data_IF_506388599976
#
_entry.id   IF_506388599976
#
_cell.length_a   1.000
_cell.length_b   1.000
_cell.length_c   1.000
_cell.angle_alpha   90.00
_cell.angle_beta   90.00
_cell.angle_gamma   90.00
#
_symmetry.space_group_name_H-M   'P 1'
#
loop_
_entity.id
_entity.type
_entity.pdbx_description
1 polymer ?
#
# COMPACT_ATOMS: atom_id res chain seq x y z
N UNK A 1 39.60 -20.24 2.18
CA UNK A 1 37.98 -20.10 1.24
C UNK A 1 37.77 -21.33 -0.02
N UNK A 2 37.23 -22.14 -0.25
CA UNK A 2 37.08 -22.62 -1.50
C UNK A 2 35.69 -22.82 -1.95
N UNK A 3 34.83 -21.98 -1.49
CA UNK A 3 33.37 -21.58 -1.55
C UNK A 3 32.73 -20.46 -1.98
N UNK A 4 33.80 -19.57 -2.53
CA UNK A 4 33.79 -18.18 -2.84
C UNK A 4 33.26 -17.52 -4.49
N UNK A 5 32.16 -17.21 -4.85
CA UNK A 5 32.50 -16.62 -5.90
C UNK A 5 32.70 -15.14 -6.15
N UNK A 6 33.59 -14.95 -7.01
CA UNK A 6 34.14 -13.61 -7.00
C UNK A 6 33.65 -12.97 -8.04
N UNK A 7 33.32 -11.65 -8.48
CA UNK A 7 32.60 -11.24 -9.64
C UNK A 7 33.17 -9.89 -10.05
N UNK A 8 34.24 -9.77 -10.91
CA UNK A 8 34.63 -8.18 -11.37
C UNK A 8 33.55 -7.54 -12.59
N UNK A 9 33.10 -6.56 -11.78
CA UNK A 9 32.22 -5.69 -12.46
C UNK A 9 32.66 -4.23 -12.79
N UNK A 10 32.85 -4.12 -14.06
CA UNK A 10 33.11 -2.90 -14.99
C UNK A 10 31.80 -1.79 -14.14
N UNK A 11 32.43 -0.92 -13.83
CA UNK A 11 31.56 0.81 -13.25
C UNK A 11 31.99 1.16 -13.60
N UNK A 12 31.45 2.27 -14.75
CA UNK A 12 31.58 3.43 -15.65
C UNK A 12 31.13 4.38 -14.67
N UNK A 13 32.15 5.76 -13.84
CA UNK A 13 32.14 6.35 -13.86
C UNK A 13 33.06 7.55 -13.69
N UNK A 14 32.54 9.20 -13.52
CA UNK A 14 33.62 10.06 -14.65
C UNK A 14 34.36 10.90 -13.39
N UNK A 15 34.18 10.06 -11.91
CA UNK A 15 35.29 10.53 -11.14
C UNK A 15 35.40 9.32 -9.63
N UNK A 16 35.98 9.27 -8.53
CA UNK A 16 35.74 8.60 -7.52
C UNK A 16 34.24 8.74 -6.61
N UNK A 17 33.89 9.84 -6.43
CA UNK A 17 32.80 10.19 -5.67
C UNK A 17 31.50 9.65 -6.30
N UNK A 18 31.43 9.82 -7.61
CA UNK A 18 30.60 8.93 -8.55
C UNK A 18 30.70 7.42 -8.64
N UNK A 19 31.83 6.84 -8.47
CA UNK A 19 32.12 5.37 -8.23
C UNK A 19 31.38 5.15 -7.13
N UNK A 20 31.91 5.90 -5.87
CA UNK A 20 31.76 5.03 -4.65
C UNK A 20 29.65 5.62 -4.76
N UNK A 21 29.14 6.11 -5.56
CA UNK A 21 27.61 5.80 -5.08
C UNK A 21 27.11 4.94 -5.77
N UNK A 22 27.81 4.55 -7.47
CA UNK A 22 27.53 3.39 -7.83
C UNK A 22 27.68 2.15 -7.25
N UNK A 23 28.79 1.72 -6.79
CA UNK A 23 29.07 0.56 -5.84
C UNK A 23 28.29 0.42 -5.26
N UNK A 24 28.31 1.70 -4.07
CA UNK A 24 27.36 1.57 -2.96
C UNK A 24 25.47 0.88 -3.19
N UNK A 25 24.95 1.77 -4.52
CA UNK A 25 23.56 1.23 -5.01
C UNK A 25 23.88 -0.18 -5.80
N UNK A 26 24.73 -0.25 -6.39
CA UNK A 26 24.96 -2.25 -6.83
C UNK A 26 24.86 -3.12 -5.61
N UNK A 27 25.39 -2.78 -4.40
CA UNK A 27 25.61 -3.69 -2.87
C UNK A 27 23.89 -3.50 -2.43
N UNK A 28 23.61 -2.39 -2.04
CA UNK A 28 22.29 -2.45 -1.82
C UNK A 28 21.01 -3.30 -2.57
N UNK A 29 20.98 -2.97 -4.15
CA UNK A 29 20.94 -3.76 -4.89
C UNK A 29 20.63 -4.84 -5.00
N UNK A 30 21.95 -5.56 -4.65
CA UNK A 30 22.20 -6.98 -4.77
C UNK A 30 21.73 -7.73 -3.59
N UNK A 31 22.26 -6.99 -2.18
CA UNK A 31 21.50 -7.48 -0.94
C UNK A 31 19.71 -7.60 -0.90
N UNK A 32 19.10 -6.54 -1.77
CA UNK A 32 17.42 -6.80 -1.65
C UNK A 32 17.18 -8.01 -2.45
N UNK A 33 18.10 -8.10 -3.56
CA UNK A 33 17.85 -9.53 -4.31
C UNK A 33 18.39 -10.53 -3.36
N UNK A 34 18.33 -10.51 -2.33
CA UNK A 34 18.93 -12.03 -1.29
C UNK A 34 20.37 -12.22 -1.38
N UNK A 35 21.04 -11.57 -2.42
CA UNK A 35 22.87 -12.40 -2.67
C UNK A 35 23.58 -11.64 -1.86
N UNK A 36 24.26 -12.50 -1.19
CA UNK A 36 25.33 -12.30 0.16
C UNK A 36 26.16 -11.63 -0.37
N UNK A 37 27.12 -10.45 0.17
CA UNK A 37 28.01 -9.53 -0.41
C UNK A 37 28.93 -9.54 0.48
N UNK A 38 30.14 -9.34 -0.01
CA UNK A 38 31.53 -8.88 1.17
C UNK A 38 31.56 -7.44 0.58
N UNK A 39 30.95 -6.60 2.06
CA UNK A 39 31.02 -4.85 1.85
C UNK A 39 32.49 -4.69 1.81
N UNK A 40 33.67 -5.54 2.10
CA UNK A 40 34.95 -4.95 2.27
C UNK A 40 35.36 -4.75 0.82
N UNK A 41 34.86 -4.94 -0.32
CA UNK A 41 35.07 -4.85 -1.74
C UNK A 41 35.09 -3.58 -1.83
N UNK A 42 35.06 -2.29 -1.45
CA UNK A 42 34.65 -1.11 -2.32
C UNK A 42 35.37 -0.67 -2.95
N UNK A 43 36.91 -0.67 -2.66
CA UNK A 43 38.02 0.08 -3.27
C UNK A 43 38.56 -0.27 -4.45
N UNK A 44 38.72 0.37 -5.63
CA UNK A 44 38.73 0.09 -7.35
C UNK A 44 40.61 -0.56 -7.15
N UNK A 45 40.92 -0.29 -6.25
CA UNK A 45 42.49 -0.34 -6.45
C UNK A 45 42.83 -1.88 -5.58
N UNK A 46 41.36 -2.61 -4.76
CA UNK A 46 41.45 -3.76 -4.08
C UNK A 46 42.06 -4.56 -5.80
N UNK A 47 43.18 -5.84 -5.34
CA UNK A 47 43.60 -6.87 -5.69
C UNK A 47 42.25 -7.80 -6.41
N UNK A 48 42.24 -8.61 -7.17
CA UNK A 48 41.30 -9.92 -7.22
C UNK A 48 42.22 -11.10 -7.39
N UNK A 49 41.66 -11.83 -7.21
CA UNK A 49 42.57 -13.66 -7.74
C UNK A 49 42.17 -13.74 -9.19
N UNK A 50 43.97 -14.14 -10.01
CA UNK A 50 43.93 -14.27 -11.00
C UNK A 50 43.41 -15.63 -11.28
N UNK A 51 42.06 -15.62 -12.05
CA UNK A 51 41.81 -17.16 -13.12
C UNK A 51 43.04 -18.14 -13.38
N UNK A 52 42.99 -19.22 -13.06
CA UNK A 52 44.12 -20.32 -14.11
C UNK A 52 45.33 -20.82 -12.34
N UNK A 53 45.21 -19.62 -12.02
CA UNK A 53 46.32 -20.13 -10.39
C UNK A 53 45.79 -20.94 -9.46
N UNK A 54 46.57 -21.59 -8.59
CA UNK A 54 46.33 -22.69 -7.57
C UNK A 54 46.64 -22.18 -6.15
N UNK A 55 45.63 -21.95 -5.42
CA UNK A 55 45.83 -21.70 -4.03
C UNK A 55 45.73 -22.61 -3.19
N UNK A 56 46.62 -23.12 -1.88
CA UNK A 56 46.13 -24.05 -1.02
C UNK A 56 45.74 -25.22 -1.22
N UNK A 57 45.98 -25.65 -2.90
CA UNK A 57 45.50 -26.91 -3.31
C UNK A 57 44.19 -26.58 -4.44
N UNK A 58 43.58 -25.81 -4.25
CA UNK A 58 42.15 -25.02 -4.99
C UNK A 58 43.05 -24.62 -6.20
N UNK A 59 42.28 -24.93 -7.24
CA UNK A 59 42.38 -24.31 -8.76
C UNK A 59 41.62 -22.90 -8.74
N UNK A 60 41.39 -21.99 -9.02
CA UNK A 60 40.89 -20.35 -9.66
C UNK A 60 40.58 -20.70 -10.99
N UNK A 61 38.91 -21.32 -11.27
CA UNK A 61 38.62 -20.95 -12.51
C UNK A 61 38.01 -19.45 -13.38
N UNK A 62 37.95 -19.27 -14.31
CA UNK A 62 37.19 -18.64 -14.83
C UNK A 62 35.67 -19.24 -15.51
N UNK A 63 34.84 -18.57 -14.52
CA UNK A 63 33.44 -19.51 -14.87
C UNK A 63 32.79 -18.47 -16.20
N UNK A 64 33.08 -16.98 -16.18
CA UNK A 64 32.03 -16.63 -17.06
C UNK A 64 33.04 -15.04 -17.16
N UNK A 65 32.89 -14.66 -18.56
CA UNK A 65 33.39 -13.23 -18.77
C UNK A 65 32.11 -12.65 -19.65
N UNK A 66 32.50 -11.68 -19.75
CA UNK A 66 31.51 -10.50 -20.87
C UNK A 66 30.22 -10.83 -21.12
N UNK A 67 29.56 -11.34 -19.75
CA UNK A 67 27.94 -11.72 -19.15
C UNK A 67 27.18 -10.07 -18.58
N UNK A 68 26.23 -9.82 -18.51
CA UNK A 68 25.62 -9.18 -18.49
C UNK A 68 25.35 -7.49 -19.22
N UNK A 69 25.22 -6.25 -18.28
CA UNK A 69 25.54 -5.20 -19.41
C UNK A 69 26.40 -4.50 -19.14
N UNK A 70 26.42 -3.56 -20.24
CA UNK A 70 27.55 -3.51 -21.11
C UNK A 70 28.47 -2.08 -20.14
N UNK A 71 26.83 -1.08 -20.04
CA UNK A 71 27.05 0.51 -19.67
C UNK A 71 26.55 0.58 -18.13
N UNK A 72 26.62 1.62 -17.70
CA UNK A 72 25.74 2.47 -16.15
C UNK A 72 24.62 2.19 -16.90
N UNK A 73 24.51 3.17 -18.20
CA UNK A 73 22.96 3.52 -18.34
C UNK A 73 22.10 1.67 -18.96
N UNK A 74 22.36 0.68 -19.46
CA UNK A 74 22.24 0.03 -19.32
C UNK A 74 21.63 -0.97 -17.86
N UNK A 75 22.91 -0.74 -17.68
CA UNK A 75 21.71 -1.65 -15.82
C UNK A 75 21.23 -0.50 -15.02
N UNK A 76 20.83 0.76 -15.51
CA UNK A 76 20.26 0.82 -14.34
C UNK A 76 18.48 0.97 -15.13
N UNK A 77 18.62 0.82 -16.91
CA UNK A 77 17.44 0.34 -17.21
C UNK A 77 16.98 -1.14 -17.13
N UNK A 78 17.82 -1.67 -16.55
CA UNK A 78 17.70 -3.11 -16.27
C UNK A 78 17.12 -3.23 -15.32
N UNK A 79 17.77 -2.48 -14.20
CA UNK A 79 17.03 -2.38 -12.32
C UNK A 79 16.02 -1.76 -12.47
N UNK A 80 15.82 -1.10 -13.04
CA UNK A 80 14.46 -0.43 -13.43
C UNK A 80 13.49 -1.12 -13.75
N UNK A 81 13.60 -1.88 -15.07
CA UNK A 81 12.58 -3.06 -15.32
C UNK A 81 12.72 -3.62 -14.15
N UNK A 82 13.42 -4.63 -13.09
CA UNK A 82 13.29 -5.63 -12.47
C UNK A 82 12.40 -4.98 -11.08
N UNK A 83 12.65 -3.67 -10.86
CA UNK A 83 12.06 -3.10 -9.74
C UNK A 83 10.61 -2.55 -10.04
N UNK A 84 10.44 -2.47 -11.48
CA UNK A 84 9.43 -1.78 -11.73
C UNK A 84 7.88 -2.27 -11.18
N UNK A 85 7.27 -2.06 -10.16
CA UNK A 85 6.00 -2.76 -9.69
C UNK A 85 4.88 -2.15 -10.29
N UNK A 86 5.17 -0.86 -11.29
CA UNK A 86 3.66 -0.38 -12.17
C UNK A 86 2.96 -1.54 -13.07
N UNK A 87 1.57 -1.05 -13.43
CA UNK A 87 0.98 -2.21 -14.31
C UNK A 87 1.34 -1.62 -15.86
N UNK A 88 1.21 -2.95 -16.08
CA UNK A 88 1.40 -2.91 -17.97
C UNK A 88 0.19 -1.66 -18.51
N UNK A 89 1.17 -1.13 -19.11
CA UNK A 89 0.53 -0.52 -20.53
C UNK A 89 -0.25 -1.30 -21.65
N UNK A 90 -1.53 -0.71 -21.30
CA UNK A 90 -3.16 -1.34 -21.85
C UNK A 90 -3.29 -0.37 -23.06
N UNK A 91 -3.94 -1.63 -24.39
CA UNK A 91 -4.43 -0.86 -25.26
C UNK A 91 -6.15 -0.52 -25.32
N UNK A 92 -6.71 0.59 -25.39
CA UNK A 92 -8.45 0.70 -25.38
C UNK A 92 -8.72 -0.57 -26.12
N UNK A 93 -8.37 -0.77 -27.57
CA UNK A 93 -8.27 -1.85 -28.21
C UNK A 93 -9.20 -3.23 -27.74
N UNK A 94 -7.81 -3.40 -27.23
CA UNK A 94 -8.22 -4.88 -25.64
C UNK A 94 -9.43 -4.80 -25.53
N UNK A 95 -10.48 -4.09 -24.75
CA UNK A 95 -11.94 -3.68 -24.28
C UNK A 95 -12.76 -3.15 -25.25
N UNK A 96 -12.39 -3.25 -26.70
CA UNK A 96 -13.45 -3.08 -27.77
C UNK A 96 -14.90 -4.39 -27.79
N UNK A 97 -14.66 -5.53 -27.54
CA UNK A 97 -15.08 -6.54 -27.77
C UNK A 97 -15.67 -7.21 -26.58
N UNK A 98 -15.03 -6.84 -25.27
CA UNK A 98 -15.30 -7.40 -23.98
C UNK A 98 -14.89 -6.13 -23.35
N UNK A 99 -15.95 -5.30 -22.86
CA UNK A 99 -15.51 -3.99 -22.16
C UNK A 99 -15.10 -4.60 -20.67
N UNK A 100 -14.66 -3.77 -19.47
CA UNK A 100 -14.68 -4.45 -18.02
C UNK A 100 -16.06 -4.61 -17.49
N UNK A 101 -16.57 -5.03 -16.64
CA UNK A 101 -17.69 -4.38 -15.78
C UNK A 101 -17.38 -3.76 -15.05
N UNK A 102 -18.19 -2.87 -14.45
CA UNK A 102 -17.85 -1.48 -13.52
C UNK A 102 -18.16 -2.42 -12.26
N UNK A 103 -17.33 -1.80 -10.81
CA UNK A 103 -17.78 -2.34 -9.99
C UNK A 103 -19.24 -2.40 -9.17
N UNK A 104 -19.51 -3.55 -8.29
CA UNK A 104 -21.35 -2.86 -7.76
C UNK A 104 -20.86 -1.78 -6.95
N UNK A 105 -22.31 -1.46 -6.95
CA UNK A 105 -22.38 -0.01 -6.10
C UNK A 105 -23.26 -0.67 -4.60
N UNK A 106 -22.50 0.16 -4.13
CA UNK A 106 -22.33 -0.06 -2.65
C UNK A 106 -23.60 0.96 -1.85
N UNK A 107 -23.76 2.27 -2.72
CA UNK A 107 -24.99 3.22 -2.54
C UNK A 107 -24.56 3.81 -3.94
N UNK A 108 -26.48 3.23 -4.03
CA UNK A 108 -27.02 3.25 -5.64
C UNK A 108 -26.90 4.94 -6.19
N UNK A 109 -26.26 5.05 -7.57
CA UNK A 109 -25.88 6.36 -8.28
C UNK A 109 -24.84 6.70 -7.57
N UNK A 110 -24.17 6.73 -6.38
CA UNK A 110 -23.18 7.52 -5.67
C UNK A 110 -21.66 6.61 -4.97
N UNK A 111 -21.96 5.44 -4.68
CA UNK A 111 -20.29 5.25 -4.59
C UNK A 111 -20.28 3.58 -5.22
N UNK A 112 -19.33 3.20 -5.75
CA UNK A 112 -19.18 1.75 -6.12
C UNK A 112 -18.23 1.16 -5.28
N UNK A 113 -17.76 -0.36 -5.18
CA UNK A 113 -16.80 -0.69 -4.50
C UNK A 113 -15.52 -0.36 -4.71
N UNK A 114 -14.68 -0.22 -3.85
CA UNK A 114 -13.20 0.45 -3.99
C UNK A 114 -13.36 1.49 -5.06
N UNK A 115 -14.30 2.77 -4.53
CA UNK A 115 -14.15 3.54 -4.76
C UNK A 115 -14.28 4.45 -3.55
N UNK A 116 -13.77 6.00 -3.22
CA UNK A 116 -13.76 6.89 -1.80
C UNK A 116 -14.96 7.45 -2.21
N UNK A 117 -15.09 8.09 -0.78
CA UNK A 117 -16.05 8.86 -0.59
C UNK A 117 -16.34 10.12 0.70
N UNK A 118 -15.50 11.54 0.66
CA UNK A 118 -15.73 12.22 1.91
C UNK A 118 -16.59 12.73 1.63
N UNK A 119 -16.98 12.54 3.37
CA UNK A 119 -17.97 13.48 3.91
C UNK A 119 -17.75 15.14 4.86
N UNK A 120 -17.66 16.07 4.63
CA UNK A 120 -16.91 17.13 5.06
C UNK A 120 -18.25 18.07 5.06
N UNK A 121 -17.85 18.69 6.54
CA UNK A 121 -18.92 20.47 6.81
C UNK A 121 -18.71 20.11 8.17
N UNK A 122 -18.67 21.49 8.50
CA UNK A 122 -18.67 22.09 10.30
C UNK A 122 -18.66 21.14 11.03
N UNK A 123 -17.85 21.79 12.20
CA UNK A 123 -17.97 21.36 13.67
C UNK A 123 -19.13 20.90 14.24
N UNK A 124 -19.73 20.02 14.62
CA UNK A 124 -21.19 19.78 15.15
C UNK A 124 -22.59 19.77 14.08
N UNK A 125 -21.70 19.36 13.12
CA UNK A 125 -22.65 19.10 11.89
C UNK A 125 -23.61 17.65 11.45
N UNK A 126 -23.30 16.75 12.68
CA UNK A 126 -23.59 15.30 12.72
C UNK A 126 -22.99 14.43 11.94
N UNK A 127 -22.08 14.98 11.40
CA UNK A 127 -21.28 13.77 10.03
C UNK A 127 -21.09 12.60 11.35
N UNK A 128 -20.71 12.33 12.39
CA UNK A 128 -20.44 10.97 12.73
C UNK A 128 -21.93 10.31 12.63
N UNK A 129 -23.04 10.91 13.13
CA UNK A 129 -24.17 10.49 12.98
C UNK A 129 -24.77 9.97 11.61
N UNK A 130 -24.39 10.75 10.76
CA UNK A 130 -24.97 10.40 9.37
C UNK A 130 -23.78 9.61 8.38
N UNK A 131 -22.36 8.97 9.58
CA UNK A 131 -21.54 8.09 8.43
C UNK A 131 -22.25 6.75 9.56
N UNK A 132 -22.59 6.76 10.91
CA UNK A 132 -23.06 5.53 10.90
C UNK A 132 -24.58 5.16 10.59
N UNK A 133 -25.42 5.81 10.42
CA UNK A 133 -26.36 5.84 9.82
C UNK A 133 -25.89 5.15 8.36
N UNK A 134 -25.15 5.61 7.40
CA UNK A 134 -24.57 5.14 6.06
C UNK A 134 -24.60 3.58 6.50
N UNK A 135 -23.48 3.47 7.46
CA UNK A 135 -23.37 1.99 8.25
C UNK A 135 -24.35 0.85 8.91
N UNK A 136 -25.23 1.62 9.34
CA UNK A 136 -26.70 0.69 9.34
C UNK A 136 -27.00 0.67 8.61
N UNK A 137 -27.14 1.55 7.53
CA UNK A 137 -28.04 1.31 6.18
C UNK A 137 -27.44 0.18 5.15
N UNK A 138 -25.74 0.26 4.80
CA UNK A 138 -25.26 -1.11 4.37
C UNK A 138 -25.27 -2.37 5.00
N UNK A 139 -25.45 -2.34 6.46
CA UNK A 139 -25.00 -3.77 6.93
C UNK A 139 -26.69 -4.14 7.12
N UNK A 140 -27.79 -3.57 6.89
CA UNK A 140 -29.31 -3.92 6.56
C UNK A 140 -29.56 -4.03 5.14
N UNK A 141 -28.84 -3.40 4.30
CA UNK A 141 -29.65 -3.17 2.61
C UNK A 141 -30.93 -2.05 2.74
N UNK A 142 -30.64 -1.29 3.93
CA UNK A 142 -31.57 -0.16 3.85
C UNK A 142 -31.08 1.25 2.94
N UNK A 143 -32.23 2.36 3.04
CA UNK A 143 -31.91 3.48 1.97
C UNK A 143 -31.24 4.08 3.05
N UNK A 144 -30.36 5.18 2.88
CA UNK A 144 -29.05 5.92 3.07
C UNK A 144 -29.46 7.60 2.37
N UNK A 145 -30.25 8.17 3.31
CA UNK A 145 -30.72 9.89 2.91
C UNK A 145 -31.56 9.24 1.40
N UNK A 146 -32.34 8.39 1.53
CA UNK A 146 -33.17 8.10 0.18
C UNK A 146 -32.53 7.02 -0.90
N UNK A 147 -31.32 6.94 -0.63
CA UNK A 147 -30.35 6.14 -2.00
C UNK A 147 -30.43 4.96 -1.47
N UNK A 148 -30.75 3.40 -1.98
CA UNK A 148 -30.92 2.23 -1.72
C UNK A 148 -29.11 1.88 -1.25
N UNK A 149 -28.80 1.80 -0.77
CA UNK A 149 -27.66 0.65 -0.04
C UNK A 149 -27.85 -0.80 -0.47
N UNK A 150 -26.26 -1.43 -0.82
CA UNK A 150 -26.39 -2.71 -1.05
C UNK A 150 -26.13 -3.67 0.16
N UNK A 151 -26.88 -4.22 0.91
CA UNK A 151 -26.29 -5.40 2.17
C UNK A 151 -24.98 -5.99 2.02
N UNK A 152 -24.41 -5.45 2.94
CA UNK A 152 -22.75 -5.86 2.65
C UNK A 152 -22.19 -5.35 4.59
N UNK A 153 -20.70 -5.81 4.61
CA UNK A 153 -20.39 -5.78 6.09
C UNK A 153 -19.52 -4.60 6.06
N UNK A 154 -19.79 -3.71 6.92
CA UNK A 154 -18.99 -2.63 6.54
C UNK A 154 -17.88 -2.61 7.90
N UNK A 155 -16.86 -2.35 8.28
CA UNK A 155 -16.10 -1.36 9.59
C UNK A 155 -16.15 -0.10 9.78
N UNK A 156 -16.31 0.03 11.15
CA UNK A 156 -16.45 1.57 11.66
C UNK A 156 -15.22 1.85 12.38
N UNK A 157 -14.46 2.75 12.02
CA UNK A 157 -12.98 2.86 12.27
C UNK A 157 -13.36 4.34 13.41
N UNK A 158 -13.92 4.17 15.02
CA UNK A 158 -13.87 5.46 15.86
C UNK A 158 -12.75 5.43 16.31
N UNK A 159 -12.30 6.46 15.92
CA UNK A 159 -11.21 7.35 16.85
C UNK A 159 -11.08 8.67 17.56
N UNK A 160 -12.51 9.11 18.02
CA UNK A 160 -12.52 10.09 19.02
C UNK A 160 -13.65 9.40 19.99
N UNK A 161 -14.91 8.95 19.63
CA UNK A 161 -15.66 8.55 20.37
C UNK A 161 -15.55 7.83 21.79
N UNK A 162 -15.70 7.67 22.66
CA UNK A 162 -15.13 6.94 23.68
C UNK A 162 -16.20 5.60 23.20
N UNK A 163 -15.96 4.08 23.49
CA UNK A 163 -16.63 3.30 23.17
C UNK A 163 -18.12 2.96 23.40
N UNK A 164 -18.47 3.53 24.44
CA UNK A 164 -19.85 2.38 24.96
C UNK A 164 -20.91 3.75 23.90
N UNK A 165 -20.59 5.18 24.24
CA UNK A 165 -21.03 6.51 23.66
C UNK A 165 -21.01 5.85 21.93
N UNK A 166 -20.05 5.15 21.43
CA UNK A 166 -20.38 5.07 20.11
C UNK A 166 -21.26 4.18 19.85
N UNK A 167 -21.29 2.78 20.68
CA UNK A 167 -22.29 1.86 20.61
C UNK A 167 -23.63 1.99 21.06
N UNK A 168 -24.13 3.25 21.90
CA UNK A 168 -25.07 3.81 22.29
C UNK A 168 -25.55 4.10 21.02
N UNK A 169 -24.86 5.13 19.98
CA UNK A 169 -25.19 5.65 19.12
C UNK A 169 -25.38 4.81 17.68
N UNK A 170 -25.46 3.81 17.85
CA UNK A 170 -25.29 2.75 16.68
C UNK A 170 -26.96 2.17 16.98
N UNK A 171 -27.27 2.24 18.25
CA UNK A 171 -28.18 1.73 19.08
C UNK A 171 -29.50 2.39 18.84
N UNK A 172 -29.25 3.68 18.99
CA UNK A 172 -29.95 5.11 18.96
C UNK A 172 -30.43 4.74 17.61
N UNK A 173 -29.71 5.21 16.16
CA UNK A 173 -29.86 5.10 14.76
C UNK A 173 -30.93 4.23 14.45
N UNK A 174 -30.65 2.42 15.13
CA UNK A 174 -31.66 1.37 14.77
C UNK A 174 -32.66 1.75 15.47
N UNK A 175 -32.81 2.19 16.45
CA UNK A 175 -34.28 2.80 16.75
C UNK A 175 -34.88 3.85 16.13
N UNK A 176 -34.22 4.82 15.67
CA UNK A 176 -34.98 5.99 14.97
C UNK A 176 -35.44 5.44 13.63
N UNK A 177 -34.21 4.54 12.90
CA UNK A 177 -34.82 4.17 11.69
C UNK A 177 -35.36 3.40 11.89
N UNK A 178 -36.36 2.26 12.89
CA UNK A 178 -37.34 1.16 12.94
C UNK A 178 -36.76 0.39 12.58
N UNK A 179 -35.42 -0.21 12.48
CA UNK A 179 -34.84 -1.53 11.72
C UNK A 179 -34.62 -1.96 12.52
N UNK A 180 -34.75 -3.44 12.03
CA UNK A 180 -35.25 -5.00 13.26
C UNK A 180 -33.37 -5.93 13.63
N UNK A 181 -32.41 -4.32 13.01
CA UNK A 181 -31.31 -4.92 13.79
C UNK A 181 -30.78 -6.40 13.43
N UNK A 182 -31.27 -7.01 12.50
CA UNK A 182 -30.79 -8.29 11.60
C UNK A 182 -29.60 -8.33 10.91
N UNK A 183 -28.85 -7.38 10.56
CA UNK A 183 -27.91 -7.13 9.92
C UNK A 183 -27.05 -6.63 11.18
N UNK A 184 -26.89 -6.55 12.19
CA UNK A 184 -26.07 -6.17 13.16
C UNK A 184 -24.61 -6.22 12.89
N UNK A 185 -24.51 -8.17 13.09
CA UNK A 185 -23.43 -8.58 12.65
C UNK A 185 -22.26 -8.19 11.56
N UNK A 186 -22.83 -7.46 10.37
CA UNK A 186 -22.11 -6.99 9.69
C UNK A 186 -21.31 -5.34 9.60
N UNK A 187 -21.79 -4.94 11.26
CA UNK A 187 -20.98 -4.06 11.71
C UNK A 187 -19.84 -4.08 12.75
N UNK A 188 -18.49 -3.99 12.27
CA UNK A 188 -17.49 -4.08 12.52
C UNK A 188 -17.34 -3.17 13.39
N UNK A 189 -17.00 -2.43 14.69
CA UNK A 189 -16.91 -1.65 14.82
C UNK A 189 -14.81 -1.89 15.68
N UNK A 190 -14.29 -0.72 14.92
CA UNK A 190 -13.15 -0.57 15.93
C UNK A 190 -12.20 0.68 16.78
N UNK A 191 -12.61 0.58 18.12
CA UNK A 191 -11.97 1.86 19.03
C UNK A 191 -10.88 1.68 18.83
N UNK A 192 -10.61 2.83 18.02
CA UNK A 192 -8.85 3.87 18.26
C UNK A 192 -9.31 5.10 19.18
N UNK A 193 -9.93 5.29 19.86
CA UNK A 193 -9.74 6.60 20.49
C UNK A 193 -8.56 6.41 21.60
N UNK A 194 -7.17 7.42 21.78
CA UNK A 194 -6.16 7.30 21.97
C UNK A 194 -4.97 6.43 21.57
N UNK A 195 -5.72 5.97 20.72
CA UNK A 195 -4.37 4.71 19.70
C UNK A 195 -4.05 5.34 18.17
N UNK A 196 -4.79 6.31 17.87
CA UNK A 196 -4.72 7.03 16.52
C UNK A 196 -2.99 7.37 16.54
N UNK A 197 -3.09 6.73 15.10
CA UNK A 197 -1.41 6.65 14.21
C UNK A 197 -1.80 7.74 13.52
N UNK A 198 -0.40 8.08 12.58
CA UNK A 198 -0.33 8.47 11.15
C UNK A 198 -1.21 7.79 10.02
N UNK A 199 -1.76 8.08 8.82
CA UNK A 199 -2.54 6.89 8.25
C UNK A 199 -1.56 5.90 7.40
N UNK A 200 -0.57 6.30 7.43
CA UNK A 200 0.92 5.80 6.88
C UNK A 200 0.87 4.52 7.28
N UNK A 201 1.22 4.63 8.88
CA UNK A 201 1.20 3.23 10.00
C UNK A 201 -0.13 2.73 10.02
N UNK A 202 -1.17 3.52 9.90
CA UNK A 202 -2.83 2.54 10.60
C UNK A 202 -2.87 1.80 9.04
N UNK A 203 -2.49 2.19 8.27
CA UNK A 203 -3.03 1.41 6.79
C UNK A 203 -2.22 0.13 6.75
N UNK A 204 -1.36 -0.28 6.80
CA UNK A 204 -0.13 -1.61 7.01
C UNK A 204 -1.28 -2.95 7.76
N UNK A 205 -1.80 -1.79 9.07
CA UNK A 205 -2.39 -2.60 10.26
C UNK A 205 -3.58 -2.88 9.83
N UNK A 206 -4.64 -1.81 9.52
CA UNK A 206 -5.89 -2.01 8.91
C UNK A 206 -5.97 -2.78 7.95
N UNK A 207 -5.12 -3.32 6.98
CA UNK A 207 -5.10 -4.00 5.41
C UNK A 207 -5.15 -5.48 6.46
N UNK A 208 -4.08 -5.72 7.35
CA UNK A 208 -3.53 -6.93 7.92
C UNK A 208 -5.09 -7.36 8.38
N UNK A 209 -5.26 -6.73 8.99
CA UNK A 209 -6.72 -6.73 10.04
C UNK A 209 -7.97 -7.07 9.84
N UNK A 210 -8.13 -6.51 8.08
CA UNK A 210 -9.35 -6.28 7.49
C UNK A 210 -9.41 -7.95 5.96
N UNK A 211 -8.08 -8.01 5.63
CA UNK A 211 -7.80 -9.21 4.55
C UNK A 211 -8.52 -10.70 4.43
N UNK A 212 -9.19 -10.60 5.71
CA UNK A 212 -10.01 -12.20 5.67
C UNK A 212 -11.14 -11.59 6.11
N UNK A 213 -12.02 -10.35 6.35
CA UNK A 213 -13.22 -10.11 6.95
C UNK A 213 -14.49 -9.61 5.79
N UNK A 214 -14.05 -9.69 4.08
CA UNK A 214 -14.98 -9.51 3.33
C UNK A 214 -15.83 -8.57 3.25
N UNK A 215 -14.84 -7.22 3.25
CA UNK A 215 -15.73 -6.24 3.63
C UNK A 215 -15.93 -5.59 2.58
N UNK A 216 -17.30 -4.84 2.65
CA UNK A 216 -17.81 -3.92 1.52
C UNK A 216 -17.89 -2.59 1.83
N UNK A 217 -17.32 -1.87 2.89
CA UNK A 217 -16.90 -0.64 3.25
C UNK A 217 -15.55 -0.34 4.49
N UNK A 218 -15.49 0.21 4.65
CA UNK A 218 -14.67 0.72 5.47
C UNK A 218 -14.70 2.13 5.86
N UNK A 219 -15.68 3.00 6.86
CA UNK A 219 -15.40 4.15 7.58
C UNK A 219 -14.05 4.62 8.48
N UNK A 220 -14.04 5.67 8.36
CA UNK A 220 -12.70 6.18 9.31
C UNK A 220 -13.40 7.62 9.93
N UNK A 221 -13.47 7.86 10.87
CA UNK A 221 -14.27 8.95 11.69
C UNK A 221 -13.18 9.30 13.12
N UNK A 222 -12.97 10.45 13.24
CA UNK A 222 -12.83 11.37 11.74
C UNK A 222 -11.51 11.46 11.31
N UNK A 223 -11.20 11.72 9.97
CA UNK A 223 -10.32 11.47 9.35
C UNK A 223 -8.80 12.36 9.81
N UNK A 224 -9.44 13.84 10.40
CA UNK A 224 -8.18 14.74 11.01
C UNK A 224 -7.59 14.27 11.98
N UNK A 225 -7.90 13.22 13.21
CA UNK A 225 -7.36 12.13 13.78
C UNK A 225 -5.65 12.03 13.16
N UNK A 226 -5.86 11.20 12.03
CA UNK A 226 -4.79 10.64 10.93
C UNK A 226 -4.33 11.33 10.25
N UNK A 227 -4.76 11.99 9.64
CA UNK A 227 -3.80 13.12 8.95
C UNK A 227 -2.49 13.67 9.62
N UNK A 228 -1.37 13.81 8.91
CA UNK A 228 -0.35 13.99 9.30
C UNK A 228 0.50 15.44 8.07
N UNK A 229 0.66 16.66 8.95
CA UNK A 229 0.83 17.67 7.72
C UNK A 229 0.49 18.73 7.25
N UNK A 230 0.58 19.36 6.37
CA UNK A 230 -0.44 20.41 6.20
C UNK A 230 -1.60 20.19 5.07
N UNK A 231 -2.63 20.13 5.87
CA UNK A 231 -4.54 19.86 4.57
C UNK A 231 -4.31 21.26 3.91
N UNK A 232 -3.74 22.05 3.68
CA UNK A 232 -3.58 23.29 2.66
C UNK A 232 -2.42 22.95 1.87
N UNK A 233 -1.53 21.98 2.31
CA UNK A 233 -0.61 21.51 1.34
C UNK A 233 -1.10 20.16 0.00
N UNK A 234 -1.17 20.39 -0.80
CA UNK A 234 -1.78 20.15 -2.11
C UNK A 234 -1.21 18.31 -2.39
N UNK A 235 0.50 18.79 -2.28
CA UNK A 235 1.49 17.13 -2.20
C UNK A 235 1.18 16.30 -1.28
N UNK A 236 0.94 16.95 0.37
CA UNK A 236 0.78 16.19 1.46
C UNK A 236 -0.67 15.42 1.12
N UNK A 237 -1.66 16.47 0.47
CA UNK A 237 -2.58 16.05 0.93
C UNK A 237 -2.90 14.46 -0.36
N UNK A 238 -2.02 15.10 -1.45
CA UNK A 238 -2.19 13.63 -2.59
C UNK A 238 -1.71 12.18 -2.10
N UNK A 239 -0.64 12.77 -1.32
CA UNK A 239 0.04 11.59 -0.52
C UNK A 239 -0.86 10.70 0.52
N UNK A 240 -1.06 11.26 1.52
CA UNK A 240 -2.98 11.31 2.19
C UNK A 240 -3.56 10.43 1.46
N UNK A 241 -4.31 11.09 0.17
CA UNK A 241 -5.62 10.22 -0.70
C UNK A 241 -5.22 8.98 -0.81
N UNK A 242 -3.32 8.54 -1.58
CA UNK A 242 -3.12 7.50 -2.55
C UNK A 242 -2.88 6.40 -1.24
N UNK A 243 -3.34 7.08 0.32
CA UNK A 243 -3.33 5.46 1.30
C UNK A 243 -4.42 4.95 1.00
N UNK A 244 -5.25 5.54 0.37
CA UNK A 244 -6.65 4.96 0.69
C UNK A 244 -6.89 4.07 -0.16
N UNK A 245 -6.18 4.60 -1.48
CA UNK A 245 -6.41 3.80 -2.91
C UNK A 245 -5.40 2.40 -2.79
N UNK A 246 -4.34 2.81 -1.98
CA UNK A 246 -3.62 1.51 -1.44
C UNK A 246 -4.89 0.31 -0.62
N UNK A 247 -5.83 0.94 0.33
CA UNK A 247 -6.60 0.21 1.06
C UNK A 247 -8.08 -0.48 0.07
N UNK A 248 -8.36 0.75 -1.00
CA UNK A 248 -9.20 0.07 -1.63
C UNK A 248 -8.70 -1.43 -2.57
N UNK A 249 -7.29 -0.97 -2.91
CA UNK A 249 -6.68 -2.05 -3.92
C UNK A 249 -5.77 -3.38 -3.07
N UNK A 250 -5.62 -3.30 -1.74
CA UNK A 250 -5.23 -4.60 -1.39
C UNK A 250 -6.90 -5.06 -0.33
N UNK A 251 -7.57 -4.46 -0.53
CA UNK A 251 -8.75 -5.29 0.33
C UNK A 251 -10.11 -5.67 -0.45
N UNK A 252 -9.71 -5.15 -1.53
CA UNK A 252 -10.76 -5.57 -3.15
C UNK A 252 -12.29 -4.29 -2.76
#
# INVERSE_FOLDING_TARGET
GGKSLHAIVRVDAADYEEYRKRVAFLYDFMEKQGVPIDKQNRNPSRLSRMPGLTRSGNRQYLVAMNIGRKSWTEWMDFVEGVTDELPPLESLAKYKDNPPKLPEEIIKGILRRGHKMIISGSSKAGKSFLLMELCVSIAEGAKWLGFPCRKGRVLYVNLEIDPASCIIRFLKIYEALGLPMNGSENIIVWNLRGYAVPLDQLVPKLIRRVRDQHLDAIVIDPIYKVITGDENNASEMGQFCNQFDKICTETG
#
